data_IF_601774521542
#
_entry.id   IF_601774521542
#
_cell.length_a   1.000
_cell.length_b   1.000
_cell.length_c   1.000
_cell.angle_alpha   90.00
_cell.angle_beta   90.00
_cell.angle_gamma   90.00
#
_symmetry.space_group_name_H-M   'P 1'
#
loop_
_entity.id
_entity.type
_entity.pdbx_description
1 polymer ?
#
# COMPACT_ATOMS: atom_id res chain seq x y z
N UNK A 1 11.78 18.45 -58.49
CA UNK A 1 11.08 17.75 -57.35
C UNK A 1 12.36 17.13 -56.47
N UNK A 2 12.92 17.38 -55.79
CA UNK A 2 13.27 16.85 -54.03
C UNK A 2 12.75 16.40 -53.22
N UNK A 3 12.45 15.38 -52.58
CA UNK A 3 11.69 14.75 -51.24
C UNK A 3 12.35 15.43 -50.41
N UNK A 4 12.01 16.33 -49.13
CA UNK A 4 12.31 16.12 -48.11
C UNK A 4 12.99 14.79 -47.07
N UNK A 5 14.38 14.44 -46.80
CA UNK A 5 14.21 13.53 -45.78
C UNK A 5 13.45 13.60 -44.47
N UNK A 6 12.70 12.96 -43.96
CA UNK A 6 12.08 13.44 -43.07
C UNK A 6 12.66 12.14 -41.88
N UNK A 7 13.56 12.67 -40.83
CA UNK A 7 14.57 12.17 -39.77
C UNK A 7 13.53 11.29 -39.07
N UNK A 8 12.88 10.35 -39.36
CA UNK A 8 12.23 9.70 -38.11
C UNK A 8 13.73 9.40 -37.32
N UNK A 9 13.39 9.78 -36.09
CA UNK A 9 13.93 8.81 -34.74
C UNK A 9 13.53 7.53 -34.37
N UNK A 10 14.11 6.50 -35.08
CA UNK A 10 13.17 4.99 -34.46
C UNK A 10 13.62 4.52 -33.21
N UNK A 11 12.63 4.75 -32.49
CA UNK A 11 13.10 4.41 -31.10
C UNK A 11 13.58 2.54 -31.12
N UNK A 12 14.89 2.63 -30.26
CA UNK A 12 15.38 0.86 -30.73
C UNK A 12 14.66 0.45 -29.28
N UNK A 13 14.17 -1.12 -28.94
CA UNK A 13 13.52 -1.32 -28.19
C UNK A 13 14.46 -2.68 -28.12
N UNK A 14 15.45 -2.75 -26.85
CA UNK A 14 16.36 -3.49 -26.65
C UNK A 14 15.63 -4.73 -25.55
N UNK A 15 15.52 -6.30 -25.55
CA UNK A 15 15.05 -6.77 -24.81
C UNK A 15 16.44 -6.99 -23.57
N UNK A 16 15.22 -7.08 -22.69
CA UNK A 16 15.79 -7.01 -21.06
C UNK A 16 15.98 -8.25 -19.83
N UNK A 17 16.83 -8.82 -19.54
CA UNK A 17 16.28 -9.59 -18.53
C UNK A 17 16.07 -9.16 -16.80
N UNK A 18 14.89 -9.48 -16.46
CA UNK A 18 14.78 -8.92 -15.41
C UNK A 18 14.80 -9.85 -14.36
N UNK A 19 14.82 -9.92 -12.80
CA UNK A 19 14.50 -10.86 -11.88
C UNK A 19 14.43 -9.83 -10.47
N UNK A 20 12.90 -9.87 -9.28
CA UNK A 20 13.32 -9.38 -8.58
C UNK A 20 14.33 -9.79 -7.14
N UNK A 21 14.46 -8.98 -6.56
CA UNK A 21 15.57 -8.89 -5.46
C UNK A 21 14.86 -8.49 -4.34
N UNK A 22 15.20 -8.50 -3.12
CA UNK A 22 14.93 -7.99 -1.93
C UNK A 22 15.09 -6.82 -1.44
N UNK A 23 14.00 -5.77 -1.29
CA UNK A 23 14.56 -4.15 -1.14
C UNK A 23 14.64 -4.37 0.49
N UNK A 24 15.82 -3.64 0.91
CA UNK A 24 16.00 -3.21 1.52
C UNK A 24 16.25 -1.87 2.34
N UNK A 25 15.17 -1.49 3.67
CA UNK A 25 14.75 -0.39 3.99
C UNK A 25 15.83 -0.01 5.70
N UNK A 26 16.34 0.30 5.51
CA UNK A 26 17.48 0.47 6.99
C UNK A 26 16.97 1.08 7.74
N UNK A 27 16.48 0.27 9.10
CA UNK A 27 15.64 0.31 10.21
C UNK A 27 14.34 0.46 10.19
N UNK A 28 13.58 0.37 9.07
CA UNK A 28 12.31 0.32 8.90
C UNK A 28 11.44 -0.34 8.32
N UNK A 29 10.44 -0.68 9.43
CA UNK A 29 9.18 -1.78 8.99
C UNK A 29 8.06 -1.22 8.34
N UNK A 30 7.10 -2.21 7.80
CA UNK A 30 6.15 -1.83 7.17
C UNK A 30 4.90 -0.68 7.96
N UNK A 31 5.48 0.74 6.94
CA UNK A 31 4.63 1.25 7.62
C UNK A 31 3.54 1.81 6.95
N UNK A 32 2.44 2.49 6.89
CA UNK A 32 1.50 3.40 6.44
C UNK A 32 0.97 4.87 6.81
N UNK A 33 0.66 5.42 5.95
CA UNK A 33 0.80 7.03 5.89
C UNK A 33 -0.76 7.20 5.61
N UNK A 34 -1.84 7.66 5.87
CA UNK A 34 -2.39 8.48 5.95
C UNK A 34 -2.73 9.29 4.60
N UNK A 35 -3.75 8.66 3.29
CA UNK A 35 -3.29 9.66 2.18
C UNK A 35 -4.32 10.90 2.10
N UNK A 36 -3.36 11.67 1.38
CA UNK A 36 -3.49 13.23 1.37
C UNK A 36 -5.53 13.49 0.93
N UNK A 37 -5.80 12.45 -0.10
CA UNK A 37 -7.02 12.84 -0.68
C UNK A 37 -8.46 12.02 0.48
N UNK A 38 -7.97 12.05 2.23
CA UNK A 38 -8.68 10.99 3.15
C UNK A 38 -9.70 12.58 3.34
N UNK A 39 -11.25 12.17 3.89
CA UNK A 39 -12.15 13.18 4.23
C UNK A 39 -12.10 12.24 5.55
N UNK A 40 -12.71 12.99 7.06
CA UNK A 40 -12.56 12.69 8.24
C UNK A 40 -14.22 13.77 8.31
N UNK A 41 -15.23 12.89 8.88
CA UNK A 41 -15.34 11.31 8.87
C UNK A 41 -16.23 11.47 6.77
N UNK A 42 -15.96 10.11 6.46
CA UNK A 42 -16.61 9.37 5.00
C UNK A 42 -15.84 8.58 4.22
N UNK A 43 -14.71 9.15 4.03
CA UNK A 43 -13.44 8.38 3.16
C UNK A 43 -12.13 8.33 3.60
N UNK A 44 -11.68 7.02 3.94
CA UNK A 44 -10.41 6.64 4.69
C UNK A 44 -9.39 5.50 3.56
N UNK A 45 -8.74 6.66 3.28
CA UNK A 45 -7.70 5.85 2.14
C UNK A 45 -5.83 5.81 3.12
N UNK A 46 -5.02 5.13 2.70
CA UNK A 46 -3.96 4.98 3.49
C UNK A 46 -2.47 4.48 1.98
N UNK A 47 -1.45 4.90 2.52
CA UNK A 47 -0.44 4.31 1.60
C UNK A 47 0.10 3.28 2.13
N UNK A 48 0.69 2.44 1.63
CA UNK A 48 1.25 0.94 2.17
C UNK A 48 3.52 2.09 1.75
N UNK A 49 3.88 1.80 2.70
CA UNK A 49 5.37 2.25 2.81
C UNK A 49 6.41 0.89 3.42
N UNK A 50 7.51 1.06 2.70
CA UNK A 50 8.78 0.33 3.20
C UNK A 50 8.23 -0.85 3.09
N UNK A 51 7.82 -1.36 2.43
CA UNK A 51 7.61 -2.88 2.28
C UNK A 51 9.41 -3.66 1.99
N UNK A 52 9.46 -4.21 2.73
CA UNK A 52 11.01 -4.47 2.51
C UNK A 52 11.09 -6.23 2.03
N UNK A 53 12.00 -6.28 1.76
CA UNK A 53 12.39 -8.47 0.98
C UNK A 53 11.74 -8.21 0.09
N UNK A 54 11.25 -9.50 -0.05
CA UNK A 54 11.01 -9.99 -1.45
C UNK A 54 9.09 -10.01 -1.13
N UNK A 55 8.37 -9.26 -0.27
CA UNK A 55 7.57 -9.41 0.39
C UNK A 55 6.70 -8.20 -0.37
N UNK A 56 5.37 -8.24 -0.20
CA UNK A 56 3.88 -7.53 -0.80
C UNK A 56 3.16 -7.37 0.22
N UNK A 57 2.71 -6.49 0.19
CA UNK A 57 1.61 -6.39 0.97
C UNK A 57 0.07 -6.42 -0.20
N UNK A 58 -0.18 -7.40 -0.08
CA UNK A 58 -0.95 -8.20 -0.84
C UNK A 58 -2.52 -7.52 -0.83
N UNK A 59 -3.23 -7.40 0.20
CA UNK A 59 -4.77 -7.41 1.17
C UNK A 59 -4.42 -6.21 2.17
N UNK A 60 -5.38 -5.64 2.62
CA UNK A 60 -5.72 -4.86 3.44
C UNK A 60 -6.94 -4.59 4.26
N UNK A 61 -7.35 -5.21 5.44
CA UNK A 61 -8.96 -4.87 6.23
C UNK A 61 -8.76 -4.46 7.18
N UNK A 62 -10.19 -4.13 6.89
CA UNK A 62 -10.16 -2.94 8.51
C UNK A 62 -11.27 -3.25 9.03
N UNK A 63 -10.85 -2.84 10.82
CA UNK A 63 -12.39 -3.81 12.09
C UNK A 63 -13.11 -3.50 12.06
N UNK A 64 -14.38 -3.77 11.73
CA UNK A 64 -16.16 -2.76 11.68
C UNK A 64 -16.24 -3.63 13.32
N UNK A 65 -16.43 -2.94 14.49
CA UNK A 65 -16.02 -3.67 15.70
C UNK A 65 -17.48 -3.76 16.24
N UNK A 66 -19.18 -3.04 15.42
CA UNK A 66 -20.30 -3.93 15.63
C UNK A 66 -20.33 -5.02 14.97
N UNK A 67 -19.97 -5.28 14.10
CA UNK A 67 -20.44 -6.57 13.41
C UNK A 67 -19.17 -7.85 13.59
N UNK A 68 -18.19 -7.00 14.30
CA UNK A 68 -17.47 -8.62 14.84
C UNK A 68 -16.61 -8.69 13.28
N UNK A 69 -16.55 -8.37 12.28
CA UNK A 69 -15.43 -8.44 11.13
C UNK A 69 -14.55 -7.89 10.73
N UNK A 70 -13.34 -8.48 9.84
CA UNK A 70 -12.85 -7.85 8.91
C UNK A 70 -13.05 -7.70 7.65
N UNK A 71 -13.14 -6.33 7.13
CA UNK A 71 -13.74 -6.29 5.78
C UNK A 71 -12.34 -5.60 5.22
N UNK A 72 -12.39 -6.40 3.55
CA UNK A 72 -11.48 -5.87 2.88
C UNK A 72 -11.38 -4.60 2.84
N UNK A 73 -10.36 -3.71 2.59
CA UNK A 73 -10.35 -2.28 1.56
C UNK A 73 -10.12 -2.30 0.27
N UNK A 74 -10.18 -1.82 -0.22
CA UNK A 74 -10.28 -1.78 -1.71
C UNK A 74 -8.64 -1.29 -2.36
N UNK A 75 -8.22 -1.88 -3.23
CA UNK A 75 -6.77 -1.25 -3.56
C UNK A 75 -7.05 -0.32 -4.81
N UNK A 76 -7.26 1.42 -4.32
CA UNK A 76 -7.47 1.87 -5.81
C UNK A 76 -6.23 2.10 -6.68
N UNK A 77 -5.67 2.62 -6.61
CA UNK A 77 -4.55 2.71 -7.19
C UNK A 77 -3.04 2.55 -6.58
N UNK A 78 -2.27 2.15 -7.42
CA UNK A 78 -0.92 1.66 -7.07
C UNK A 78 -0.63 0.96 -5.40
N UNK A 79 -0.25 1.46 -4.48
CA UNK A 79 -0.18 1.00 -3.19
C UNK A 79 -1.08 1.90 -1.87
N UNK A 80 -1.69 2.52 -2.65
CA UNK A 80 -3.43 2.92 -1.69
C UNK A 80 -4.47 1.96 -1.79
N UNK A 81 -4.64 2.13 -0.36
CA UNK A 81 -6.41 1.13 0.06
C UNK A 81 -7.41 2.40 0.51
N UNK A 82 -8.24 1.99 0.00
CA UNK A 82 -9.50 2.80 0.77
C UNK A 82 -10.59 2.01 1.09
N UNK A 83 -11.36 2.60 1.69
CA UNK A 83 -12.26 2.70 2.90
C UNK A 83 -13.66 3.64 2.48
N UNK A 84 -14.87 3.24 2.11
CA UNK A 84 -15.98 4.37 2.12
C UNK A 84 -16.89 4.43 3.45
N UNK A 85 -16.81 5.16 4.04
CA UNK A 85 -18.01 5.47 5.35
C UNK A 85 -16.97 4.36 6.25
N UNK A 86 -15.89 4.47 6.60
CA UNK A 86 -14.97 4.00 7.52
C UNK A 86 -15.98 4.01 8.98
N UNK A 87 -15.76 2.39 9.59
CA UNK A 87 -16.05 2.65 11.00
C UNK A 87 -15.72 3.82 11.98
N UNK A 88 -16.68 4.20 13.28
CA UNK A 88 -16.87 4.53 13.66
C UNK A 88 -15.71 4.97 14.98
N UNK A 89 -14.90 5.71 15.03
CA UNK A 89 -13.85 6.21 16.59
C UNK A 89 -12.44 5.42 16.12
N UNK A 90 -12.14 4.38 16.81
CA UNK A 90 -10.52 4.37 16.33
C UNK A 90 -10.86 2.52 15.12
N UNK A 91 -9.63 3.24 14.16
CA UNK A 91 -9.53 1.84 12.69
C UNK A 91 -8.63 1.46 13.24
N UNK A 92 -8.76 -0.15 13.42
CA UNK A 92 -7.62 -0.96 13.24
C UNK A 92 -7.54 -1.38 11.95
N UNK A 93 -6.56 -1.88 11.74
CA UNK A 93 -5.96 -2.39 10.75
C UNK A 93 -5.12 -3.93 10.65
N UNK A 94 -5.29 -4.71 9.32
CA UNK A 94 -4.41 -5.85 9.49
C UNK A 94 -3.95 -6.05 7.63
N UNK A 95 -3.12 -6.50 7.20
CA UNK A 95 -2.30 -6.78 6.41
C UNK A 95 -1.90 -8.15 5.90
N UNK A 96 -2.46 -8.20 4.68
CA UNK A 96 -2.04 -10.26 4.01
C UNK A 96 -0.46 -9.19 3.51
N UNK A 97 0.46 -9.92 4.18
CA UNK A 97 2.39 -9.99 3.79
C UNK A 97 2.22 -11.47 3.15
N UNK A 98 2.41 -11.11 1.86
CA UNK A 98 2.86 -12.05 0.82
C UNK A 98 4.01 -12.09 0.14
N UNK A 99 4.94 -13.75 -0.22
CA UNK A 99 6.04 -13.72 -0.74
C UNK A 99 6.19 -14.70 -1.12
N UNK A 100 6.93 -15.17 -2.13
CA UNK A 100 6.99 -16.51 -3.22
C UNK A 100 6.88 -17.98 -2.42
N UNK A 101 6.92 -17.97 -1.02
CA UNK A 101 6.67 -18.97 -0.51
C UNK A 101 5.31 -18.65 0.59
N UNK A 102 4.75 -18.34 -0.11
CA UNK A 102 3.53 -17.82 0.98
C UNK A 102 3.23 -16.66 1.14
N UNK A 103 1.60 -16.38 2.51
CA UNK A 103 1.27 -15.31 2.93
C UNK A 103 0.67 -15.39 3.98
N UNK A 104 1.12 -14.75 4.87
CA UNK A 104 0.60 -14.25 6.57
C UNK A 104 -0.35 -12.95 6.76
N UNK A 105 -1.34 -13.37 7.77
CA UNK A 105 -1.98 -12.17 8.16
C UNK A 105 -0.88 -11.62 9.71
N UNK A 106 -0.75 -10.24 9.14
CA UNK A 106 -0.57 -9.49 10.64
C UNK A 106 -1.26 -8.24 11.17
N UNK A 107 -1.66 -8.38 12.08
CA UNK A 107 -2.41 -6.76 12.80
C UNK A 107 -1.83 -5.67 12.90
N UNK A 108 -1.77 -4.38 12.70
CA UNK A 108 -1.19 -3.15 13.00
C UNK A 108 -1.20 -3.02 14.75
N UNK A 109 -0.09 -3.45 15.21
CA UNK A 109 0.34 -2.73 16.89
C UNK A 109 -0.66 -1.33 17.25
N UNK A 110 -0.87 -0.55 16.32
CA UNK A 110 -1.21 0.98 16.62
C UNK A 110 -2.95 0.70 16.06
N UNK A 111 -3.64 1.18 16.78
CA UNK A 111 -4.61 2.05 16.68
C UNK A 111 -4.94 3.39 15.87
N UNK A 112 -5.15 3.69 15.16
CA UNK A 112 -5.84 4.90 14.48
C UNK A 112 -6.38 5.85 15.19
N UNK A 113 -6.18 7.08 15.79
CA UNK A 113 -7.27 7.49 16.45
C UNK A 113 -8.79 7.95 15.17
N UNK A 114 -9.54 8.15 16.15
CA UNK A 114 -11.24 8.90 15.46
C UNK A 114 -11.39 9.77 14.85
N UNK A 115 -10.06 10.84 15.24
CA UNK A 115 -9.59 12.37 14.72
C UNK A 115 -8.22 11.88 13.79
N UNK A 116 -8.44 11.17 12.77
CA UNK A 116 -7.25 10.68 12.23
C UNK A 116 -7.12 11.98 11.10
N UNK A 117 -5.90 12.70 10.39
CA UNK A 117 -5.60 13.54 9.83
C UNK A 117 -4.68 13.03 8.34
N UNK A 118 -4.90 13.52 7.15
CA UNK A 118 -3.65 13.17 6.50
C UNK A 118 -2.57 13.36 6.16
N UNK A 119 -1.72 12.73 5.89
CA UNK A 119 -0.24 12.44 6.20
C UNK A 119 0.07 11.87 7.36
N UNK A 120 -0.35 11.62 8.22
CA UNK A 120 -0.24 11.05 9.28
C UNK A 120 0.45 9.80 9.38
N UNK A 121 1.18 9.17 10.02
CA UNK A 121 2.03 8.10 9.74
C UNK A 121 2.18 7.29 10.70
N UNK A 122 2.10 5.66 10.84
CA UNK A 122 1.66 5.07 11.62
C UNK A 122 2.86 3.57 11.19
N UNK A 123 3.30 3.26 12.38
CA UNK A 123 4.37 1.76 12.09
C UNK A 123 3.77 0.63 12.12
N UNK A 124 3.49 -0.41 11.47
CA UNK A 124 2.72 -1.73 11.65
C UNK A 124 3.73 -2.11 12.79
N UNK A 125 5.02 -2.48 13.42
CA UNK A 125 5.57 -2.83 14.08
C UNK A 125 5.95 -4.16 13.20
N UNK A 126 5.52 -4.44 12.16
CA UNK A 126 6.00 -5.84 10.92
C UNK A 126 7.10 -5.73 10.63
N UNK A 127 8.15 -6.97 10.64
CA UNK A 127 9.59 -6.73 10.26
C UNK A 127 9.36 -7.72 9.34
N UNK A 128 9.00 -7.95 8.00
CA UNK A 128 10.20 -8.77 7.25
C UNK A 128 10.60 -9.28 7.78
N UNK A 129 11.01 -10.33 7.54
CA UNK A 129 12.59 -11.20 8.06
C UNK A 129 13.57 -10.88 6.70
#
# INVERSE_FOLDING_TARGET
>A
MKITHLHTSILRVSPLEYKRVPCTFKGNNIVYQINENTINPGYFAINILYVGGTYDVTVVQIWKKEQHIWEAMRRSYGAVFDFANPPEGEIRLKFQVSSNVGSNWVVSQFTIPAGWKAGATYSTKIHPY
#
